data_IF_646817679189
#
_entry.id   IF_646817679189
#
_cell.length_a   1.000
_cell.length_b   1.000
_cell.length_c   1.000
_cell.angle_alpha   90.00
_cell.angle_beta   90.00
_cell.angle_gamma   90.00
#
_symmetry.space_group_name_H-M   'P 1'
#
loop_
_entity.id
_entity.type
_entity.pdbx_description
1 polymer ?
#
# COMPACT_ATOMS: atom_id res chain seq x y z
N UNK A 1 -26.96 26.53 -43.85
CA UNK A 1 -26.90 25.54 -42.60
C UNK A 1 -27.16 26.91 -41.27
N UNK A 2 -28.10 26.80 -40.43
CA UNK A 2 -28.14 27.33 -39.17
C UNK A 2 -27.35 27.01 -37.96
N UNK A 3 -26.69 27.64 -37.18
CA UNK A 3 -25.95 27.84 -35.77
C UNK A 3 -26.79 28.53 -35.32
N UNK A 4 -27.72 27.88 -34.34
CA UNK A 4 -28.53 28.18 -33.38
C UNK A 4 -27.30 28.39 -31.86
N UNK A 5 -27.27 29.68 -31.29
CA UNK A 5 -27.95 29.96 -29.99
C UNK A 5 -27.07 29.23 -29.14
N UNK A 6 -26.45 30.45 -28.47
CA UNK A 6 -26.10 30.08 -26.70
C UNK A 6 -25.25 31.44 -26.18
N UNK A 7 -26.17 32.51 -26.06
CA UNK A 7 -25.69 34.06 -25.55
C UNK A 7 -27.05 34.20 -24.62
N UNK A 8 -27.36 33.39 -23.56
CA UNK A 8 -27.96 34.19 -22.65
C UNK A 8 -27.91 33.12 -21.40
N UNK A 9 -27.53 33.77 -20.03
CA UNK A 9 -27.58 34.01 -18.74
C UNK A 9 -26.59 34.90 -18.17
N UNK A 10 -25.88 36.08 -18.15
CA UNK A 10 -25.59 36.80 -17.42
C UNK A 10 -26.16 37.70 -17.27
N UNK A 11 -26.97 37.57 -16.20
CA UNK A 11 -27.87 38.29 -14.88
C UNK A 11 -27.96 37.55 -13.84
N UNK A 12 -28.07 37.95 -12.80
CA UNK A 12 -28.76 37.61 -11.70
C UNK A 12 -27.43 36.87 -10.33
N UNK A 13 -27.29 37.47 -10.02
CA UNK A 13 -26.41 36.92 -8.53
C UNK A 13 -25.70 37.57 -7.98
N UNK A 14 -26.37 39.17 -7.68
CA UNK A 14 -25.60 40.07 -6.81
C UNK A 14 -27.05 40.60 -6.09
N UNK A 15 -27.08 40.66 -4.65
CA UNK A 15 -27.38 41.03 -3.40
C UNK A 15 -28.49 41.20 -3.12
N UNK A 16 -28.42 41.04 -2.02
CA UNK A 16 -29.73 41.18 -0.87
C UNK A 16 -30.89 40.44 -0.45
N UNK A 17 -31.78 40.36 -0.12
CA UNK A 17 -32.15 41.00 1.14
C UNK A 17 -32.08 39.80 2.63
N UNK A 18 -32.04 39.50 3.90
CA UNK A 18 -32.56 38.98 4.58
C UNK A 18 -34.22 39.11 5.15
N UNK A 19 -34.90 38.08 5.36
CA UNK A 19 -35.99 37.76 5.89
C UNK A 19 -36.37 36.64 6.69
N UNK A 20 -36.16 36.57 7.89
CA UNK A 20 -36.74 35.14 8.62
C UNK A 20 -38.08 34.83 7.68
N UNK A 21 -38.10 33.41 7.50
CA UNK A 21 -39.07 32.56 7.95
C UNK A 21 -38.69 31.19 8.30
N UNK A 22 -39.20 30.76 9.62
CA UNK A 22 -39.34 29.73 9.94
C UNK A 22 -40.22 29.27 9.39
N UNK A 23 -40.50 28.21 8.12
CA UNK A 23 -41.48 27.91 7.56
C UNK A 23 -41.34 26.55 7.09
N UNK A 24 -41.75 25.28 8.25
CA UNK A 24 -42.43 24.37 7.83
C UNK A 24 -42.31 23.11 6.67
N UNK A 25 -40.83 22.57 6.98
CA UNK A 25 -40.17 21.37 6.31
C UNK A 25 -40.78 19.85 7.43
N UNK A 26 -40.63 20.12 7.97
CA UNK A 26 -40.55 18.85 9.14
C UNK A 26 -41.75 18.09 8.96
N UNK A 27 -43.33 18.43 8.84
CA UNK A 27 -44.43 17.90 8.39
C UNK A 27 -44.33 16.86 7.57
N UNK A 28 -44.08 17.20 6.20
CA UNK A 28 -44.41 16.50 5.30
C UNK A 28 -44.24 14.75 5.62
N UNK A 29 -42.95 14.84 5.56
CA UNK A 29 -42.38 13.32 5.48
C UNK A 29 -42.13 12.36 6.62
N UNK A 30 -42.78 12.98 8.08
CA UNK A 30 -43.56 12.08 8.99
C UNK A 30 -45.04 11.33 8.81
N UNK A 31 -45.01 12.44 7.97
CA UNK A 31 -46.92 12.21 7.45
C UNK A 31 -46.94 10.81 6.23
N UNK A 32 -45.72 11.01 5.44
CA UNK A 32 -45.96 10.46 4.20
C UNK A 32 -45.14 8.52 4.70
N UNK A 33 -44.41 8.69 5.84
CA UNK A 33 -44.27 7.13 5.91
C UNK A 33 -45.09 6.70 7.13
N UNK A 34 -45.98 6.62 7.72
CA UNK A 34 -46.75 6.40 9.07
C UNK A 34 -48.36 6.35 7.98
N UNK A 35 -48.44 6.31 6.62
CA UNK A 35 -50.10 6.54 6.12
C UNK A 35 -50.36 4.90 5.94
N UNK A 36 -51.25 4.03 5.98
CA UNK A 36 -51.96 2.62 6.39
C UNK A 36 -51.73 1.73 4.85
N UNK A 37 -51.42 2.67 3.59
CA UNK A 37 -51.77 2.40 2.37
C UNK A 37 -50.28 2.13 2.01
N UNK A 38 -49.17 2.32 2.28
CA UNK A 38 -47.07 1.98 2.13
C UNK A 38 -47.38 0.69 2.92
N UNK A 39 -47.56 -0.47 2.48
CA UNK A 39 -47.15 -1.91 3.11
C UNK A 39 -45.46 -1.50 3.06
N UNK A 40 -45.01 -1.90 3.88
CA UNK A 40 -43.72 -2.26 4.18
C UNK A 40 -43.37 -3.46 3.63
N UNK A 41 -42.44 -3.34 2.46
CA UNK A 41 -42.05 -4.44 1.73
C UNK A 41 -41.40 -5.63 2.87
N UNK A 42 -41.94 -6.38 2.76
CA UNK A 42 -40.99 -7.47 3.95
C UNK A 42 -39.66 -7.73 3.31
N UNK A 43 -38.47 -7.32 4.19
CA UNK A 43 -37.66 -7.84 4.17
C UNK A 43 -37.37 -9.23 3.70
N UNK A 44 -36.20 -9.42 3.03
CA UNK A 44 -36.13 -10.42 2.17
C UNK A 44 -35.40 -11.34 3.74
N UNK A 45 -35.14 -11.99 4.81
CA UNK A 45 -34.82 -12.26 5.63
C UNK A 45 -33.24 -13.25 4.77
N UNK A 46 -32.15 -12.86 4.91
CA UNK A 46 -31.25 -12.59 4.20
C UNK A 46 -30.49 -13.89 5.18
N UNK A 47 -31.29 -15.23 4.94
CA UNK A 47 -30.25 -16.20 5.86
C UNK A 47 -28.50 -16.35 5.85
N UNK A 48 -27.42 -15.36 5.76
CA UNK A 48 -26.67 -15.40 5.69
C UNK A 48 -26.00 -16.44 6.89
N UNK A 49 -26.09 -17.76 6.62
CA UNK A 49 -25.43 -18.49 7.08
C UNK A 49 -23.79 -18.00 7.56
N UNK A 50 -23.72 -17.73 8.81
CA UNK A 50 -22.47 -16.98 8.87
C UNK A 50 -21.13 -18.24 9.31
N UNK A 51 -20.74 -18.23 7.71
CA UNK A 51 -19.26 -18.82 7.77
C UNK A 51 -18.07 -18.41 8.58
N UNK A 52 -18.26 -19.41 9.58
CA UNK A 52 -17.02 -19.05 10.64
C UNK A 52 -15.56 -18.50 10.16
N UNK A 53 -15.48 -17.15 10.16
CA UNK A 53 -14.33 -16.67 9.47
C UNK A 53 -13.47 -17.18 10.31
N UNK A 54 -12.74 -18.46 9.99
CA UNK A 54 -11.09 -18.79 10.62
C UNK A 54 -10.62 -18.05 10.39
N UNK A 55 -9.49 -17.19 11.56
CA UNK A 55 -8.98 -16.09 11.56
C UNK A 55 -7.65 -16.37 11.12
N UNK A 56 -7.67 -16.99 9.72
CA UNK A 56 -6.50 -17.64 9.04
C UNK A 56 -5.47 -16.81 9.50
N UNK A 57 -4.16 -16.93 10.38
CA UNK A 57 -3.40 -16.81 10.94
C UNK A 57 -2.08 -17.30 9.30
N UNK A 58 -1.79 -16.22 8.82
CA UNK A 58 -0.57 -16.56 7.77
C UNK A 58 0.39 -16.92 8.64
N UNK A 59 0.61 -18.30 7.70
CA UNK A 59 2.67 -18.83 8.54
C UNK A 59 3.45 -18.07 7.74
N UNK A 60 4.37 -17.71 8.39
CA UNK A 60 5.72 -16.64 7.63
C UNK A 60 6.63 -17.40 7.47
N UNK A 61 7.24 -18.24 6.55
CA UNK A 61 8.14 -19.23 6.15
C UNK A 61 9.31 -18.13 5.60
N UNK A 62 10.39 -18.03 6.42
CA UNK A 62 11.90 -17.12 5.96
C UNK A 62 12.60 -17.94 5.23
N UNK A 63 12.67 -17.60 3.70
CA UNK A 63 14.18 -18.33 3.10
C UNK A 63 15.21 -17.87 2.59
N UNK A 64 16.31 -17.95 3.19
CA UNK A 64 18.06 -17.04 3.09
C UNK A 64 18.24 -17.75 1.79
N UNK A 65 18.85 -17.54 0.65
CA UNK A 65 18.96 -17.57 -0.78
C UNK A 65 20.45 -17.44 -0.88
N UNK A 66 21.07 -18.25 -1.90
CA UNK A 66 22.17 -18.00 -1.79
C UNK A 66 23.10 -16.90 -1.75
N UNK A 67 22.21 -15.71 -2.36
CA UNK A 67 22.72 -14.40 -2.74
C UNK A 67 22.72 -13.82 -1.42
N UNK A 68 22.65 -13.94 0.04
CA UNK A 68 22.45 -13.49 1.30
C UNK A 68 20.95 -13.17 0.94
N UNK A 69 20.06 -12.82 0.65
CA UNK A 69 18.60 -11.96 0.46
C UNK A 69 17.54 -13.11 0.86
N UNK A 70 16.80 -12.60 1.85
CA UNK A 70 16.09 -13.61 2.32
C UNK A 70 14.24 -12.70 1.98
N UNK A 71 13.72 -13.69 1.92
CA UNK A 71 12.26 -14.11 1.26
C UNK A 71 11.65 -14.62 2.42
N UNK A 72 10.72 -14.13 2.45
CA UNK A 72 9.38 -14.54 3.44
C UNK A 72 8.09 -14.84 2.94
N UNK A 73 7.74 -16.11 3.00
CA UNK A 73 6.65 -16.55 2.12
C UNK A 73 5.65 -16.64 3.04
N UNK A 74 4.64 -16.12 2.80
CA UNK A 74 2.68 -16.36 3.42
C UNK A 74 2.54 -17.44 3.27
N UNK A 75 2.28 -18.40 3.87
CA UNK A 75 1.10 -19.54 3.61
C UNK A 75 0.07 -18.84 4.43
N UNK A 76 -1.31 -19.56 3.57
CA UNK A 76 -2.30 -19.26 4.34
C UNK A 76 -3.34 -21.15 4.53
N UNK A 77 -3.20 -21.05 5.88
CA UNK A 77 -3.68 -22.29 6.25
C UNK A 77 -5.36 -22.51 5.75
N UNK A 78 -5.31 -23.21 5.21
CA UNK A 78 -6.92 -24.81 5.11
C UNK A 78 -6.98 -25.18 5.38
N UNK A 79 -8.47 -26.01 5.16
CA UNK A 79 -8.86 -27.33 5.89
C UNK A 79 -8.54 -28.10 5.91
N UNK A 80 -7.26 -28.20 4.73
CA UNK A 80 -6.95 -29.62 4.62
C UNK A 80 -5.16 -29.93 3.85
N UNK A 81 -5.14 -28.25 4.68
CA UNK A 81 -3.37 -27.84 3.81
C UNK A 81 -3.12 -26.73 3.96
N UNK A 82 -2.21 -25.77 3.39
CA UNK A 82 -1.68 -24.78 2.73
C UNK A 82 -1.53 -24.02 1.63
N UNK A 83 -1.99 -23.05 1.61
CA UNK A 83 -2.44 -21.87 0.08
C UNK A 83 -1.08 -21.15 0.36
N UNK A 84 -0.08 -21.01 -1.06
CA UNK A 84 1.10 -20.39 -1.52
C UNK A 84 1.10 -18.91 -1.75
N UNK A 85 1.70 -17.90 -2.13
CA UNK A 85 1.26 -16.67 -2.47
C UNK A 85 0.52 -16.43 -4.01
N UNK A 86 0.99 -17.36 -4.95
CA UNK A 86 0.25 -17.29 -6.22
C UNK A 86 -0.25 -18.76 -6.35
N UNK A 87 -1.52 -18.75 -5.11
CA UNK A 87 -2.34 -19.83 -5.18
C UNK A 87 -1.95 -21.42 -5.24
N UNK A 88 -0.54 -21.29 -4.94
CA UNK A 88 -0.48 -23.36 -4.95
C UNK A 88 -0.77 -23.57 -3.79
N UNK A 89 -1.10 -25.07 -3.98
CA UNK A 89 -2.02 -25.79 -2.68
C UNK A 89 -0.66 -26.80 -2.07
N UNK A 90 -0.69 -26.79 -0.85
CA UNK A 90 0.25 -27.79 -0.68
C UNK A 90 -0.96 -28.87 0.89
N UNK A 91 -0.57 -30.15 0.53
CA UNK A 91 -1.40 -30.71 1.65
C UNK A 91 -1.02 -31.20 3.07
N UNK A 92 0.75 -30.81 2.79
CA UNK A 92 1.21 -30.95 4.07
C UNK A 92 2.01 -29.54 3.84
N UNK A 93 2.77 -29.01 5.25
CA UNK A 93 3.54 -27.74 5.30
C UNK A 93 5.09 -28.08 4.81
N UNK A 94 5.00 -27.01 3.23
CA UNK A 94 5.87 -27.32 2.74
C UNK A 94 7.91 -26.94 2.72
N UNK A 95 8.44 -28.09 2.13
CA UNK A 95 9.66 -27.71 3.05
C UNK A 95 10.10 -26.19 2.69
N UNK A 96 11.09 -25.94 3.11
CA UNK A 96 12.42 -24.49 2.48
C UNK A 96 12.54 -24.89 1.27
N UNK A 97 13.27 -26.04 1.17
CA UNK A 97 13.90 -26.49 -0.35
C UNK A 97 13.06 -26.20 -1.76
N UNK A 98 11.80 -26.97 -1.24
CA UNK A 98 10.09 -26.85 -2.08
C UNK A 98 9.93 -25.72 -2.50
N UNK A 99 10.22 -24.56 -1.61
CA UNK A 99 9.54 -23.53 -1.32
C UNK A 99 10.82 -22.17 -2.13
N UNK A 100 11.86 -23.12 -1.93
CA UNK A 100 13.38 -22.00 -2.50
C UNK A 100 13.22 -22.35 -4.12
N UNK A 101 12.59 -23.63 -4.48
CA UNK A 101 12.66 -23.77 -6.24
C UNK A 101 12.10 -22.98 -6.89
N UNK A 102 10.50 -22.76 -5.98
CA UNK A 102 9.31 -21.46 -6.40
C UNK A 102 9.30 -19.75 -6.22
N UNK A 103 10.67 -19.62 -5.14
CA UNK A 103 9.73 -18.15 -4.60
C UNK A 103 11.72 -17.82 -4.37
N UNK A 104 12.22 -18.76 -4.24
CA UNK A 104 13.90 -18.03 -4.11
C UNK A 104 14.98 -16.89 -4.93
N UNK A 105 14.57 -16.93 -6.24
CA UNK A 105 15.16 -15.92 -6.64
C UNK A 105 14.18 -14.78 -7.52
N UNK A 106 13.42 -15.28 -7.74
CA UNK A 106 12.36 -14.22 -7.99
C UNK A 106 11.26 -13.43 -6.87
N UNK A 107 10.88 -13.98 -5.86
CA UNK A 107 11.22 -12.82 -4.30
C UNK A 107 11.21 -12.64 -3.51
N UNK A 108 12.53 -12.66 -3.90
CA UNK A 108 13.61 -11.88 -2.99
C UNK A 108 13.95 -10.22 -3.27
N UNK A 109 13.42 -9.54 -2.61
CA UNK A 109 13.59 -8.36 -2.87
C UNK A 109 15.02 -7.88 -3.08
N UNK A 110 15.11 -7.25 -3.75
CA UNK A 110 16.86 -6.64 -4.03
C UNK A 110 17.68 -6.61 -2.76
N UNK A 111 18.59 -7.53 -2.74
CA UNK A 111 19.17 -7.34 -1.22
C UNK A 111 19.74 -5.76 -1.11
N UNK A 112 19.28 -4.78 -0.28
CA UNK A 112 19.63 -3.89 -0.36
C UNK A 112 21.62 -3.76 0.30
N UNK A 113 22.06 -3.98 -0.61
CA UNK A 113 23.31 -4.15 -0.49
C UNK A 113 23.40 -3.09 0.07
N UNK A 114 23.14 -1.29 0.11
CA UNK A 114 23.41 -0.21 0.15
C UNK A 114 23.05 0.14 1.42
N UNK A 115 24.42 0.98 1.62
CA UNK A 115 24.58 1.58 3.02
C UNK A 115 23.89 2.74 3.24
N UNK A 116 23.16 3.60 3.27
CA UNK A 116 22.76 4.75 3.29
C UNK A 116 23.64 5.54 4.20
N UNK A 117 24.15 6.86 3.45
CA UNK A 117 24.80 7.82 4.60
C UNK A 117 24.13 9.44 4.37
N UNK A 118 23.40 9.87 5.23
CA UNK A 118 23.36 10.94 5.20
C UNK A 118 24.01 12.01 6.02
N UNK A 119 25.07 12.95 4.96
CA UNK A 119 25.94 13.76 5.49
C UNK A 119 25.26 14.63 5.99
N UNK A 120 24.39 15.57 6.07
CA UNK A 120 23.70 16.70 6.35
C UNK A 120 24.10 17.65 4.93
N UNK A 121 24.63 18.85 5.60
CA UNK A 121 24.39 20.15 4.04
C UNK A 121 26.04 19.98 4.16
N UNK A 122 26.22 20.15 2.88
CA UNK A 122 27.29 20.28 2.58
C UNK A 122 27.53 21.36 0.92
N UNK A 123 28.14 22.78 1.39
CA UNK A 123 27.94 24.37 0.67
C UNK A 123 26.40 24.43 0.92
N UNK A 124 25.90 23.72 1.60
CA UNK A 124 24.46 24.70 1.48
C UNK A 124 23.19 23.70 1.22
N UNK A 125 23.59 22.18 0.51
CA UNK A 125 22.80 21.34 -0.42
C UNK A 125 23.09 20.09 0.50
N UNK A 126 21.98 19.48 1.08
CA UNK A 126 21.78 18.16 1.56
C UNK A 126 22.24 17.16 0.71
N UNK A 127 23.20 16.63 1.14
CA UNK A 127 24.12 14.95 0.48
C UNK A 127 24.11 14.02 0.96
N UNK A 128 23.36 13.20 0.23
CA UNK A 128 23.46 11.73 0.38
C UNK A 128 24.23 10.99 0.08
N UNK A 129 24.76 9.63 0.22
CA UNK A 129 25.97 8.94 -0.24
C UNK A 129 24.95 7.62 0.03
N UNK A 130 24.87 6.92 -1.38
CA UNK A 130 24.68 5.41 -1.04
C UNK A 130 25.80 4.49 -1.69
N UNK A 131 26.37 3.67 -0.72
CA UNK A 131 27.62 2.49 -1.05
C UNK A 131 26.93 1.68 -1.29
N UNK A 132 27.36 0.56 -1.95
CA UNK A 132 26.99 -0.48 -2.54
C UNK A 132 27.60 -1.48 -1.64
N UNK A 133 27.08 -3.11 -1.16
CA UNK A 133 28.49 -3.45 -0.69
C UNK A 133 28.32 -4.70 -1.94
N UNK A 134 29.73 -4.85 -1.89
CA UNK A 134 30.39 -5.67 -2.93
C UNK A 134 31.82 -6.06 -2.26
N UNK A 135 31.17 -7.74 -2.42
CA UNK A 135 31.76 -9.19 -1.50
C UNK A 135 32.08 -8.62 -0.02
N UNK A 136 33.41 -8.39 0.45
CA UNK A 136 33.82 -7.71 1.76
C UNK A 136 33.91 -5.97 2.05
N UNK A 137 33.86 -5.74 0.67
CA UNK A 137 34.17 -3.88 0.61
C UNK A 137 32.95 -3.63 0.01
N UNK A 138 32.70 -2.50 -0.04
CA UNK A 138 31.67 -1.29 -0.49
C UNK A 138 32.04 -0.74 -1.79
N UNK A 139 31.24 -0.02 -2.95
CA UNK A 139 31.44 1.00 -3.78
C UNK A 139 30.68 1.73 -3.71
N UNK A 140 31.32 2.86 -4.04
CA UNK A 140 30.80 4.47 -3.75
C UNK A 140 29.69 5.04 -5.07
N UNK A 141 29.02 6.12 -5.28
CA UNK A 141 28.55 6.89 -6.27
C UNK A 141 29.79 7.12 -7.48
N UNK A 142 30.71 7.49 -7.10
CA UNK A 142 32.06 7.46 -8.25
C UNK A 142 32.76 6.25 -8.34
N UNK A 143 32.36 5.00 -8.06
CA UNK A 143 33.10 3.83 -8.52
C UNK A 143 33.80 3.14 -7.53
N UNK A 144 34.67 4.51 -6.54
CA UNK A 144 35.49 4.13 -5.38
C UNK A 144 34.98 2.84 -4.60
N UNK A 145 36.12 2.49 -4.32
CA UNK A 145 36.40 0.79 -3.15
C UNK A 145 36.47 1.26 -2.13
N UNK A 146 36.24 0.94 -1.00
CA UNK A 146 36.16 0.58 0.19
C UNK A 146 36.16 -0.75 0.86
N UNK A 147 37.12 -1.34 1.63
CA UNK A 147 38.08 -2.61 2.17
C UNK A 147 37.00 -2.85 3.58
N UNK A 148 36.60 -1.60 3.91
CA UNK A 148 35.46 -1.85 4.96
C UNK A 148 34.81 -0.59 5.39
N UNK A 149 33.26 -0.63 6.08
CA UNK A 149 33.18 0.54 5.78
C UNK A 149 33.23 1.55 6.77
N UNK A 150 33.79 3.07 5.41
CA UNK A 150 33.97 4.29 5.61
C UNK A 150 33.07 5.25 6.67
N UNK A 151 33.48 5.97 7.59
CA UNK A 151 33.20 6.86 8.48
C UNK A 151 32.29 7.80 7.68
N UNK A 152 31.87 8.70 8.38
CA UNK A 152 31.00 9.71 7.60
C UNK A 152 32.13 10.57 7.34
N UNK A 153 32.82 11.24 8.34
CA UNK A 153 33.87 12.21 8.20
C UNK A 153 34.70 12.19 6.94
N UNK A 154 34.94 10.46 6.69
CA UNK A 154 35.93 10.05 5.32
C UNK A 154 34.82 10.60 4.21
N UNK A 155 33.98 10.43 4.18
CA UNK A 155 33.05 10.36 2.80
C UNK A 155 32.46 11.91 2.72
N UNK A 156 32.39 12.59 3.75
CA UNK A 156 32.43 14.38 3.82
C UNK A 156 33.61 14.65 2.95
N UNK A 157 34.85 14.17 3.09
CA UNK A 157 35.85 14.88 2.64
C UNK A 157 35.92 14.63 1.04
N UNK A 158 35.45 13.50 0.50
CA UNK A 158 35.19 12.64 -0.73
C UNK A 158 34.10 13.65 -1.27
N UNK A 159 32.67 13.79 -0.93
CA UNK A 159 31.32 14.48 -1.44
C UNK A 159 30.94 15.28 -0.96
N UNK A 160 31.67 16.10 -0.26
CA UNK A 160 31.50 17.96 0.03
C UNK A 160 32.22 18.42 -0.10
N UNK A 161 33.07 18.55 -1.10
CA UNK A 161 33.76 19.52 -1.64
C UNK A 161 33.32 20.98 -2.34
#
# INVERSE_FOLDING_TARGET
MAKKTIYCMLAGGLLLILTNNAFAFDGFWNWYFNHPRFFKPATPVSSFEKVAVIEENPIIVTIINGNGSVADIRLVPSDIGYIGPKGEYYSTMPSEAQLKSIYGLAYAPPVRNNVIFYLGKCNGVEKVVVLTKDGTGYIGPKGEYYNSLPQEYQLREIYCK
#
